data_IF_120127630137
#
_entry.id   IF_120127630137
#
_cell.length_a   1.000
_cell.length_b   1.000
_cell.length_c   1.000
_cell.angle_alpha   90.00
_cell.angle_beta   90.00
_cell.angle_gamma   90.00
#
_symmetry.space_group_name_H-M   'P 1'
#
loop_
_entity.id
_entity.type
_entity.pdbx_description
1 polymer ?
#
# COMPACT_ATOMS: atom_id res chain seq x y z
N UNK A 1 -11.21 -15.20 -1.98
CA UNK A 1 -11.66 -14.54 -0.50
C UNK A 1 -12.31 -13.21 -1.22
N UNK A 2 -13.39 -12.26 -1.00
CA UNK A 2 -14.33 -11.84 -0.69
C UNK A 2 -13.38 -10.44 -0.93
N UNK A 3 -12.35 -10.16 -0.41
CA UNK A 3 -11.46 -9.34 -0.62
C UNK A 3 -10.70 -9.09 -1.88
N UNK A 4 -10.28 -10.48 -2.32
CA UNK A 4 -9.98 -10.33 -3.93
C UNK A 4 -11.26 -10.20 -5.36
N UNK A 5 -12.25 -10.10 -4.96
CA UNK A 5 -13.24 -9.97 -5.18
C UNK A 5 -13.89 -8.44 -5.18
N UNK A 6 -13.97 -7.61 -4.44
CA UNK A 6 -13.70 -6.49 -3.87
C UNK A 6 -12.78 -5.58 -3.89
N UNK A 7 -11.81 -5.80 -4.92
CA UNK A 7 -10.67 -5.34 -5.32
C UNK A 7 -10.14 -5.59 -6.82
N UNK A 8 -11.42 -6.30 -7.29
CA UNK A 8 -11.36 -6.25 -9.06
C UNK A 8 -13.02 -6.01 -9.81
N UNK A 9 -14.11 -5.36 -9.47
CA UNK A 9 -15.60 -4.53 -9.46
C UNK A 9 -14.65 -3.40 -10.13
N UNK A 10 -14.09 -2.57 -10.54
CA UNK A 10 -14.34 -0.74 -11.82
C UNK A 10 -15.04 0.28 -10.63
N UNK A 11 -15.01 0.60 -9.51
CA UNK A 11 -16.16 1.43 -8.55
C UNK A 11 -15.02 2.22 -7.55
N UNK A 12 -14.91 3.84 -7.59
CA UNK A 12 -14.42 4.59 -7.04
C UNK A 12 -14.61 4.52 -5.03
N UNK A 13 -15.36 3.96 -5.15
CA UNK A 13 -15.48 3.90 -3.43
C UNK A 13 -14.86 2.64 -2.74
N UNK A 14 -13.79 2.19 -3.45
CA UNK A 14 -13.48 0.64 -3.21
C UNK A 14 -12.19 0.82 -2.15
N UNK A 15 -11.38 1.79 -2.19
CA UNK A 15 -10.87 1.87 -1.28
C UNK A 15 -11.40 2.27 0.26
N UNK A 16 -11.97 3.30 0.49
CA UNK A 16 -12.63 3.43 1.50
C UNK A 16 -13.53 1.98 2.19
N UNK A 17 -13.91 1.24 0.95
CA UNK A 17 -15.03 0.10 1.33
C UNK A 17 -13.99 -1.10 1.89
N UNK A 18 -12.37 -1.09 1.31
CA UNK A 18 -11.48 -1.97 1.61
C UNK A 18 -11.09 -1.87 3.03
N UNK A 19 -11.07 -0.65 3.45
CA UNK A 19 -10.38 -0.26 4.70
C UNK A 19 -11.97 0.01 5.84
N UNK A 20 -12.79 0.18 5.36
CA UNK A 20 -14.03 -0.14 6.54
C UNK A 20 -13.96 -1.92 6.51
N UNK A 21 -13.93 -2.78 5.67
CA UNK A 21 -13.47 -3.97 5.94
C UNK A 21 -12.52 -4.39 6.77
N UNK A 22 -11.39 -3.82 6.41
CA UNK A 22 -9.99 -4.03 7.63
C UNK A 22 -10.46 -3.84 8.95
N UNK A 23 -11.36 -2.50 9.22
CA UNK A 23 -11.42 -2.39 10.07
C UNK A 23 -12.61 -3.22 11.16
N UNK A 24 -13.71 -3.98 10.07
CA UNK A 24 -14.24 -5.08 10.89
C UNK A 24 -13.42 -6.27 11.05
N UNK A 25 -12.50 -6.97 10.25
CA UNK A 25 -11.73 -7.93 10.25
C UNK A 25 -10.81 -7.48 11.70
N UNK A 26 -10.44 -6.36 11.95
CA UNK A 26 -9.39 -6.01 13.22
C UNK A 26 -9.90 -6.07 14.20
N UNK A 27 -11.61 -5.65 14.53
CA UNK A 27 -12.46 -5.33 15.54
C UNK A 27 -13.02 -7.65 15.68
N UNK A 28 -13.55 -8.30 14.57
CA UNK A 28 -13.82 -9.44 14.85
C UNK A 28 -12.34 -10.37 15.43
N UNK A 29 -11.31 -9.77 15.39
CA UNK A 29 -10.25 -10.18 15.47
C UNK A 29 -9.98 -10.03 16.99
N UNK A 30 -10.18 -8.79 17.45
CA UNK A 30 -9.94 -8.32 19.14
C UNK A 30 -11.34 -9.24 19.67
N UNK A 31 -12.07 -9.27 19.31
CA UNK A 31 -13.23 -10.32 19.80
C UNK A 31 -13.25 -11.52 19.94
N UNK A 32 -11.98 -12.25 19.84
CA UNK A 32 -11.15 -14.14 19.87
C UNK A 32 -12.37 -14.47 18.93
N UNK A 33 -12.70 -14.10 17.34
CA UNK A 33 -13.04 -15.26 16.38
C UNK A 33 -12.01 -15.52 15.69
N UNK A 34 -11.70 -16.56 16.48
CA UNK A 34 -10.18 -17.69 15.11
C UNK A 34 -10.63 -17.84 14.07
N UNK A 35 -9.76 -17.24 13.09
CA UNK A 35 -10.03 -17.43 11.93
C UNK A 35 -10.19 -16.39 10.60
N UNK A 36 -10.45 -14.85 11.81
CA UNK A 36 -10.50 -13.81 10.71
C UNK A 36 -9.61 -12.68 11.61
N UNK A 37 -8.10 -12.95 10.62
CA UNK A 37 -7.16 -12.16 11.20
C UNK A 37 -6.73 -11.48 10.01
N UNK A 38 -6.17 -9.96 9.75
CA UNK A 38 -6.04 -9.47 8.81
C UNK A 38 -4.14 -9.99 8.21
N UNK A 39 -4.04 -10.03 7.01
CA UNK A 39 -2.44 -10.70 7.01
C UNK A 39 -1.92 -9.64 5.88
N UNK A 40 -0.95 -10.15 5.34
CA UNK A 40 0.18 -9.39 4.35
C UNK A 40 -0.80 -8.82 3.15
N UNK A 41 -1.31 -10.36 2.46
CA UNK A 41 -2.51 -10.23 1.28
C UNK A 41 -3.48 -9.23 1.48
N UNK A 42 -4.24 -8.80 2.55
CA UNK A 42 -4.91 -8.23 3.01
C UNK A 42 -4.51 -6.59 2.85
N UNK A 43 -3.97 -5.95 3.71
CA UNK A 43 -2.87 -4.93 3.47
C UNK A 43 -2.58 -4.67 1.86
N UNK A 44 -2.01 -5.30 1.47
CA UNK A 44 -1.34 -5.25 -0.03
C UNK A 44 -2.58 -5.08 -0.87
N UNK A 45 -4.04 -5.68 -0.73
CA UNK A 45 -5.37 -5.22 -1.27
C UNK A 45 -5.69 -4.26 -1.23
N UNK A 46 -5.45 -3.56 -0.06
CA UNK A 46 -6.31 -2.10 0.35
C UNK A 46 -5.47 -0.91 -0.16
N UNK A 47 -4.31 -1.06 -0.41
CA UNK A 47 -2.87 -0.18 -0.76
C UNK A 47 -2.90 -0.38 -2.16
N UNK A 48 -3.12 -1.35 -2.94
CA UNK A 48 -3.30 -1.76 -4.46
C UNK A 48 -4.71 -0.89 -4.74
N UNK A 49 -5.72 -1.13 -3.91
CA UNK A 49 -6.82 -0.18 -4.23
C UNK A 49 -6.91 1.34 -4.34
N UNK A 50 -6.09 1.69 -3.02
CA UNK A 50 -5.47 3.00 -2.94
C UNK A 50 -4.86 3.32 -3.94
N UNK A 51 -3.65 2.33 -4.64
CA UNK A 51 -2.93 3.09 -5.60
C UNK A 51 -3.38 3.12 -6.87
N UNK A 52 -4.19 2.47 -6.97
CA UNK A 52 -6.01 2.55 -8.54
C UNK A 52 -7.26 3.77 -8.38
N UNK A 53 -7.29 4.29 -7.46
CA UNK A 53 -8.23 4.91 -6.90
C UNK A 53 -8.01 6.92 -7.35
N UNK A 54 -9.01 7.18 -8.06
CA UNK A 54 -8.48 8.61 -8.42
C UNK A 54 -8.86 9.69 -7.52
N UNK A 55 -8.91 9.15 -5.81
CA UNK A 55 -8.74 10.24 -5.23
C UNK A 55 -7.63 11.17 -5.25
N UNK A 56 -7.67 12.18 -4.54
CA UNK A 56 -6.22 13.17 -4.46
C UNK A 56 -5.26 12.45 -3.17
N UNK A 57 -6.00 12.24 -2.20
CA UNK A 57 -5.44 11.72 -1.25
C UNK A 57 -5.43 10.15 -1.04
N UNK A 58 -5.19 9.55 -2.86
CA UNK A 58 -5.00 8.37 -2.54
C UNK A 58 -3.72 7.36 -2.20
N UNK A 59 -2.42 8.35 -2.41
CA UNK A 59 -1.47 7.98 -1.74
C UNK A 59 -1.17 8.38 -0.63
N UNK A 60 -1.93 9.33 0.09
CA UNK A 60 -1.26 9.42 1.87
C UNK A 60 -2.21 8.11 2.17
N UNK A 61 -3.45 7.64 1.94
CA UNK A 61 -4.22 7.12 2.31
C UNK A 61 -3.35 5.42 2.22
N UNK A 62 -2.77 4.60 1.19
CA UNK A 62 -1.94 3.77 0.74
C UNK A 62 -1.06 4.01 2.00
N UNK A 63 -0.30 5.01 2.05
CA UNK A 63 0.99 5.04 2.91
C UNK A 63 0.57 4.75 4.11
N UNK A 64 -0.69 5.74 4.63
CA UNK A 64 -0.91 5.47 5.86
C UNK A 64 -1.68 4.03 6.41
N UNK A 65 -1.65 2.80 5.30
CA UNK A 65 -2.14 1.95 5.53
C UNK A 65 -0.70 1.11 5.38
N UNK A 66 0.03 1.07 5.46
CA UNK A 66 1.62 0.63 5.30
C UNK A 66 1.86 0.82 6.72
N UNK A 67 1.76 2.02 7.31
CA UNK A 67 2.61 2.55 8.39
C UNK A 67 1.85 1.72 9.49
N UNK A 68 0.43 1.47 9.26
CA UNK A 68 -0.19 0.76 10.12
C UNK A 68 0.15 -0.97 10.38
N UNK A 69 0.54 -1.49 8.82
CA UNK A 69 1.11 -2.57 8.55
C UNK A 69 2.23 -2.71 9.28
N UNK A 70 3.42 -1.79 9.12
CA UNK A 70 4.53 -2.15 9.26
C UNK A 70 4.62 -1.43 11.56
N UNK A 71 3.49 -0.87 11.85
CA UNK A 71 3.09 -0.83 13.18
C UNK A 71 3.13 -1.88 13.97
N UNK A 72 2.05 -2.91 13.53
CA UNK A 72 1.76 -4.03 13.93
C UNK A 72 2.98 -5.04 13.62
N UNK A 73 3.61 -5.29 12.57
CA UNK A 73 4.45 -6.22 12.40
C UNK A 73 5.74 -5.58 14.00
N UNK A 74 5.88 -4.55 13.76
CA UNK A 74 7.68 -3.93 14.48
C UNK A 74 6.83 -4.45 16.09
N UNK A 75 5.49 -3.56 16.96
CA UNK A 75 5.08 -3.12 17.90
C UNK A 75 4.29 -4.42 18.69
N UNK A 76 3.55 -5.21 17.67
CA UNK A 76 3.05 -6.20 18.01
C UNK A 76 3.85 -7.78 17.84
N UNK A 77 4.71 -8.01 17.26
CA UNK A 77 6.10 -8.92 16.63
C UNK A 77 4.99 -9.85 15.69
N UNK A 78 3.89 -8.92 15.00
CA UNK A 78 3.00 -10.12 13.99
C UNK A 78 3.98 -10.25 12.63
N UNK A 79 4.29 -11.24 12.69
CA UNK A 79 5.25 -11.51 11.67
C UNK A 79 5.18 -12.11 10.53
N UNK A 80 3.76 -12.63 10.15
CA UNK A 80 2.82 -12.35 9.14
C UNK A 80 2.29 -11.30 8.44
N UNK A 81 2.69 -10.19 8.86
CA UNK A 81 2.12 -8.41 8.66
C UNK A 81 3.89 -8.11 8.40
N UNK A 82 4.78 -9.02 8.39
CA UNK A 82 5.83 -8.04 7.71
C UNK A 82 5.85 -7.65 6.60
N UNK A 83 6.34 -6.12 6.08
CA UNK A 83 6.32 -5.60 4.48
C UNK A 83 6.50 -6.66 3.86
N UNK A 84 6.24 -6.78 2.35
CA UNK A 84 7.12 -7.63 1.52
C UNK A 84 7.27 -6.45 -0.01
N UNK A 85 7.89 -6.54 -0.94
CA UNK A 85 8.22 -5.90 -2.02
C UNK A 85 7.05 -5.07 -2.74
N UNK A 86 6.33 -6.62 -2.48
CA UNK A 86 4.70 -5.33 -2.82
C UNK A 86 4.14 -4.48 -2.29
N UNK A 87 4.10 -4.54 -0.95
CA UNK A 87 3.98 -3.70 -0.11
C UNK A 87 4.30 -1.93 -0.30
N UNK A 88 5.75 -2.32 -0.81
CA UNK A 88 6.17 -0.83 -1.03
C UNK A 88 6.18 -0.32 -2.87
N UNK A 89 6.15 -1.65 -3.58
CA UNK A 89 5.87 -1.28 -5.22
C UNK A 89 4.36 -0.81 -4.89
N UNK A 90 3.42 -0.79 -3.71
CA UNK A 90 2.24 -0.55 -4.21
C UNK A 90 2.00 0.81 -3.51
N UNK A 91 3.06 1.70 -2.88
CA UNK A 91 3.22 3.12 -2.04
C UNK A 91 4.16 3.37 -2.55
N UNK A 92 5.10 3.08 -4.06
CA UNK A 92 5.36 3.77 -5.14
C UNK A 92 4.77 3.73 -5.79
N UNK A 93 4.00 2.81 -6.71
CA UNK A 93 3.17 3.44 -7.63
C UNK A 93 1.74 4.33 -7.19
N UNK A 94 1.54 4.31 -5.85
CA UNK A 94 0.00 5.06 -5.48
C UNK A 94 0.92 6.78 -5.65
N UNK A 95 2.41 7.21 -4.89
CA UNK A 95 2.84 8.08 -5.38
C UNK A 95 3.22 8.40 -7.08
N UNK A 96 3.58 7.65 -7.17
CA UNK A 96 3.80 7.98 -9.17
C UNK A 96 2.60 8.71 -9.92
N UNK A 97 1.25 8.21 -9.56
CA UNK A 97 0.18 8.39 -10.19
C UNK A 97 -0.41 9.76 -9.32
N UNK A 98 0.44 9.95 -7.78
CA UNK A 98 -0.63 11.29 -7.54
C UNK A 98 -0.71 12.29 -8.15
N UNK A 99 -1.21 12.99 -8.26
CA UNK A 99 -1.55 14.65 -8.54
C UNK A 99 -1.53 15.69 -7.59
N UNK A 100 -0.60 15.26 -6.74
CA UNK A 100 0.21 16.18 -5.10
C UNK A 100 1.55 16.59 -5.81
N UNK A 101 1.83 17.81 -5.15
CA UNK A 101 2.99 18.23 -5.53
C UNK A 101 3.98 17.74 -4.53
N UNK A 102 5.22 17.20 -5.45
CA UNK A 102 6.06 16.83 -4.35
C UNK A 102 5.87 15.23 -4.05
N UNK A 103 4.91 14.55 -5.31
CA UNK A 103 4.59 13.47 -5.32
C UNK A 103 5.70 12.48 -6.19
N UNK A 104 6.58 12.82 -7.04
CA UNK A 104 7.87 12.26 -7.92
C UNK A 104 8.46 11.81 -6.35
N UNK A 105 9.44 13.04 -5.42
CA UNK A 105 10.14 12.98 -4.83
C UNK A 105 9.43 11.99 -3.36
N UNK A 106 8.32 11.95 -3.33
CA UNK A 106 7.78 10.58 -2.33
C UNK A 106 8.10 9.76 -3.15
N UNK A 107 7.66 9.20 -4.61
CA UNK A 107 7.96 7.87 -4.79
C UNK A 107 9.23 7.64 -5.01
N UNK A 108 10.38 8.37 -5.25
CA UNK A 108 11.75 8.28 -5.15
C UNK A 108 12.28 8.03 -3.66
N UNK A 109 11.80 8.67 -2.45
CA UNK A 109 11.95 8.70 -1.74
C UNK A 109 11.68 6.83 -0.59
N UNK A 110 10.37 6.46 -1.34
CA UNK A 110 10.02 4.99 -1.04
C UNK A 110 11.12 4.27 -1.76
N UNK A 111 11.63 4.39 -2.74
CA UNK A 111 12.58 3.76 -3.64
C UNK A 111 13.97 3.63 -3.02
N UNK A 112 14.14 4.69 -2.55
CA UNK A 112 15.52 4.64 -2.13
C UNK A 112 15.30 4.23 -0.52
N UNK A 113 14.33 4.01 -0.13
CA UNK A 113 14.06 2.68 1.52
C UNK A 113 14.07 1.68 1.34
N UNK A 114 13.81 1.33 -0.33
CA UNK A 114 13.70 -0.49 -0.40
C UNK A 114 14.98 -0.45 -0.95
N UNK A 115 15.78 0.25 -1.36
CA UNK A 115 17.57 0.03 -1.82
C UNK A 115 18.30 0.14 -0.65
N UNK A 116 18.03 1.07 0.38
CA UNK A 116 18.86 1.09 1.91
C UNK A 116 18.98 0.07 2.34
N UNK A 117 17.32 -0.84 2.63
CA UNK A 117 17.30 -1.89 3.75
C UNK A 117 17.27 -3.16 3.55
N UNK A 118 19.33 -3.44 2.65
CA UNK A 118 19.88 -4.16 2.40
C UNK A 118 18.84 -5.51 2.60
N UNK A 119 17.50 -6.14 2.01
CA UNK A 119 16.75 -7.14 2.49
C UNK A 119 16.21 -7.32 1.23
N UNK A 120 16.81 -8.99 0.19
CA UNK A 120 16.31 -9.50 -0.44
C UNK A 120 15.00 -9.31 -1.19
N UNK A 121 14.11 -9.55 -0.12
CA UNK A 121 12.62 -9.93 -0.01
C UNK A 121 12.24 -8.62 -0.07
N UNK A 122 12.83 -7.66 -0.31
CA UNK A 122 11.82 -6.38 -0.24
C UNK A 122 12.95 -5.20 -1.40
N UNK A 123 13.90 -6.25 -1.95
CA UNK A 123 14.55 -5.42 -2.92
C UNK A 123 13.56 -4.81 -4.38
N UNK A 124 14.12 -4.04 -4.86
CA UNK A 124 12.90 -2.99 -6.01
C UNK A 124 13.46 -3.82 -6.99
N UNK A 125 12.58 -3.74 -7.76
CA UNK A 125 12.54 -4.46 -9.44
C UNK A 125 12.29 -3.52 -10.30
N UNK A 126 12.40 -3.80 -12.03
CA UNK A 126 11.63 -2.50 -13.08
C UNK A 126 10.61 -2.24 -12.27
N UNK A 127 9.61 -2.45 -12.26
CA UNK A 127 8.35 -2.09 -11.80
C UNK A 127 8.37 -0.81 -11.08
N UNK A 128 9.19 -0.93 -10.17
CA UNK A 128 9.55 0.22 -9.21
C UNK A 128 10.28 1.34 -9.86
N UNK A 129 11.51 0.93 -10.24
CA UNK A 129 12.16 2.24 -11.25
C UNK A 129 11.16 3.16 -12.41
N UNK A 130 10.75 2.37 -13.04
CA UNK A 130 9.89 2.69 -13.87
C UNK A 130 8.63 3.54 -13.47
N UNK A 131 7.86 3.23 -12.35
CA UNK A 131 7.14 4.23 -11.51
C UNK A 131 7.77 5.59 -11.20
N UNK A 132 8.68 5.43 -10.48
CA UNK A 132 9.33 6.62 -10.10
C UNK A 132 9.65 7.15 -11.61
N UNK A 133 10.49 7.12 -12.70
CA UNK A 133 10.43 7.73 -13.66
C UNK A 133 9.44 8.24 -14.33
N UNK A 134 8.52 7.61 -14.18
CA UNK A 134 7.10 8.40 -15.28
C UNK A 134 6.47 8.85 -13.85
N UNK A 135 6.84 8.74 -13.20
CA UNK A 135 6.42 10.47 -11.60
C UNK A 135 7.01 11.67 -11.92
N UNK A 136 8.88 11.21 -12.52
CA UNK A 136 9.26 12.46 -12.62
C UNK A 136 8.51 13.11 -13.95
N UNK A 137 8.60 12.07 -14.70
CA UNK A 137 8.46 12.54 -16.02
C UNK A 137 6.99 13.46 -16.54
N UNK A 138 5.92 13.23 -15.39
CA UNK A 138 4.97 13.85 -15.08
C UNK A 138 5.03 15.39 -14.77
N UNK A 139 5.83 15.15 -13.39
CA UNK A 139 6.32 16.72 -12.59
C UNK A 139 6.62 17.67 -13.80
N UNK A 140 7.73 16.87 -14.72
CA UNK A 140 8.37 18.05 -15.85
C UNK A 140 7.27 18.64 -16.57
N UNK A 141 6.17 17.85 -16.74
CA UNK A 141 5.14 18.71 -17.81
C UNK A 141 4.32 19.40 -17.33
N UNK A 142 4.14 19.88 -15.92
CA UNK A 142 3.41 20.89 -15.12
C UNK A 142 4.29 22.41 -14.90
#
# INVERSE_FOLDING_TARGET
>A
SVINALAKSSYPDRAQQAESMLRHIEQLGTQGIDGVVANRITYNTIMDAWAKSDDVGAAQNAERVFYKMERMYKEKGLEHLKPDRISYSNIINAWSQSPLEGAAEKAEEWLTKMEESNDLDISPNYICYNSVLAAWARDAQE
#
